data_IF_036362918009
#
_entry.id   IF_036362918009
#
_cell.length_a   1.000
_cell.length_b   1.000
_cell.length_c   1.000
_cell.angle_alpha   90.00
_cell.angle_beta   90.00
_cell.angle_gamma   90.00
#
_symmetry.space_group_name_H-M   'P 1'
#
loop_
_entity.id
_entity.type
_entity.pdbx_description
1 polymer ?
#
# COMPACT_ATOMS: atom_id res chain seq x y z
N UNK A 1 -1.77 5.01 -31.06
CA UNK A 1 -2.51 5.13 -30.25
C UNK A 1 -1.71 5.25 -28.83
N UNK A 2 -1.87 6.51 -27.89
CA UNK A 2 -1.42 6.52 -26.21
C UNK A 2 -2.16 6.03 -25.81
N UNK A 3 -1.91 4.51 -25.34
CA UNK A 3 -2.84 3.86 -23.93
C UNK A 3 -2.69 4.57 -22.90
N UNK A 4 -3.67 5.27 -22.32
CA UNK A 4 -3.36 6.21 -21.22
C UNK A 4 -3.91 5.02 -19.74
N UNK A 5 -3.27 3.94 -19.63
CA UNK A 5 -4.08 2.97 -18.93
C UNK A 5 -4.03 3.19 -17.03
N UNK A 6 -3.15 4.21 -17.12
CA UNK A 6 -2.47 4.24 -15.22
C UNK A 6 -3.38 5.80 -14.65
N UNK A 7 -4.40 6.60 -15.66
CA UNK A 7 -5.19 7.58 -15.04
C UNK A 7 -6.17 7.36 -14.23
N UNK A 8 -7.04 5.84 -14.39
CA UNK A 8 -8.09 5.22 -13.39
C UNK A 8 -7.69 4.89 -12.49
N UNK A 9 -6.18 4.40 -12.53
CA UNK A 9 -5.92 3.98 -11.01
C UNK A 9 -5.37 4.67 -10.00
N UNK A 10 -4.77 5.69 -10.59
CA UNK A 10 -4.22 7.02 -9.34
C UNK A 10 -5.81 7.67 -9.06
N UNK A 11 -6.88 7.84 -10.19
CA UNK A 11 -7.80 9.10 -9.85
C UNK A 11 -8.74 7.59 -8.35
N UNK A 12 -8.61 6.49 -8.51
CA UNK A 12 -9.43 5.34 -7.69
C UNK A 12 -8.47 5.46 -6.44
N UNK A 13 -6.83 5.74 -6.39
CA UNK A 13 -6.11 5.90 -4.78
C UNK A 13 -6.03 6.92 -4.56
N UNK A 14 -6.48 7.92 -5.36
CA UNK A 14 -6.69 9.37 -4.63
C UNK A 14 -8.61 9.03 -3.67
N UNK A 15 -9.44 9.22 -4.46
CA UNK A 15 -10.50 8.84 -4.35
C UNK A 15 -10.62 8.25 -2.62
N UNK A 16 -10.45 6.81 -2.69
CA UNK A 16 -10.40 6.00 -2.01
C UNK A 16 -9.10 6.01 -0.51
N UNK A 17 -8.21 6.67 -0.77
CA UNK A 17 -7.37 7.39 0.31
C UNK A 17 -7.75 8.50 0.91
N UNK A 18 -8.26 9.58 0.19
CA UNK A 18 -8.29 11.04 0.73
C UNK A 18 -10.19 10.77 0.93
N UNK A 19 -10.79 10.70 0.76
CA UNK A 19 -12.30 10.98 0.56
C UNK A 19 -12.84 9.87 1.31
N UNK A 20 -12.79 9.02 0.98
CA UNK A 20 -13.09 7.35 2.24
C UNK A 20 -12.52 7.01 3.11
N UNK A 21 -10.90 6.85 2.90
CA UNK A 21 -10.68 6.45 4.36
C UNK A 21 -10.36 7.82 5.29
N UNK A 22 -10.54 8.96 4.86
CA UNK A 22 -10.52 9.96 5.62
C UNK A 22 -9.45 9.61 6.93
N UNK A 23 -8.22 9.48 6.25
CA UNK A 23 -6.84 9.16 7.00
C UNK A 23 -6.19 10.75 8.19
N UNK A 24 -5.98 10.01 9.55
CA UNK A 24 -5.49 11.13 10.26
C UNK A 24 -3.98 11.06 10.16
N UNK A 25 -3.24 11.83 10.03
CA UNK A 25 -1.81 11.72 10.51
C UNK A 25 -1.43 11.00 11.50
N UNK A 26 -0.22 10.35 11.57
CA UNK A 26 0.11 9.23 12.61
C UNK A 26 -0.68 8.10 12.92
N UNK A 27 -1.64 7.95 12.09
CA UNK A 27 -2.23 6.91 11.62
C UNK A 27 -1.94 5.47 11.39
N UNK A 28 -1.93 4.59 11.62
CA UNK A 28 -1.78 3.21 10.54
C UNK A 28 -2.67 2.97 9.79
N UNK A 29 -2.02 2.62 8.14
CA UNK A 29 -2.40 2.02 7.53
C UNK A 29 -2.01 1.35 6.76
N UNK A 30 -2.83 -0.09 6.70
CA UNK A 30 -2.74 -1.32 5.83
C UNK A 30 -2.89 -1.34 4.59
N UNK A 31 -2.45 -1.56 3.75
CA UNK A 31 -2.47 -1.80 1.87
C UNK A 31 -2.18 -3.09 1.50
N UNK A 32 -3.80 -4.00 1.00
CA UNK A 32 -3.75 -4.68 0.64
C UNK A 32 -2.90 -5.08 -0.98
N UNK A 33 -2.71 -6.24 -1.12
CA UNK A 33 -1.44 -5.82 -2.48
C UNK A 33 -1.13 -4.75 -2.86
N UNK A 34 -0.08 -4.37 -1.97
CA UNK A 34 0.28 -2.91 -2.51
C UNK A 34 1.27 -2.79 -3.06
N UNK A 35 1.77 -3.85 -3.75
CA UNK A 35 2.44 -3.67 -5.41
C UNK A 35 1.93 -3.49 -6.36
N UNK A 36 0.58 -3.60 -6.34
CA UNK A 36 -0.47 -3.28 -7.67
C UNK A 36 -0.26 -2.00 -8.06
N UNK A 37 -1.13 -2.04 -9.31
CA UNK A 37 -1.15 -0.66 -9.33
C UNK A 37 -1.72 0.65 -8.89
N UNK A 38 -2.54 0.38 -8.55
CA UNK A 38 -3.14 1.15 -6.81
C UNK A 38 -2.61 1.30 -5.76
N UNK A 39 -1.96 -0.46 -5.41
CA UNK A 39 -1.82 0.36 -4.30
C UNK A 39 -0.23 0.87 -3.91
N UNK A 40 0.68 0.94 -4.52
CA UNK A 40 1.86 1.70 -4.99
C UNK A 40 1.36 3.29 -4.41
N UNK A 41 0.62 3.42 -5.39
CA UNK A 41 -0.23 5.06 -5.41
C UNK A 41 -0.38 5.23 -4.02
N UNK A 42 -1.27 4.61 -3.41
CA UNK A 42 -1.99 4.70 -1.70
C UNK A 42 -1.26 4.99 -1.02
N UNK A 43 -0.32 3.58 -0.70
CA UNK A 43 1.33 3.89 -0.54
C UNK A 43 2.17 4.88 -0.43
N UNK A 44 2.15 5.96 -1.26
CA UNK A 44 2.99 6.89 -1.45
C UNK A 44 2.47 8.13 -1.01
N UNK A 45 0.97 7.77 -1.16
CA UNK A 45 -0.03 9.24 -0.60
C UNK A 45 -0.13 8.96 0.55
N UNK A 46 -0.25 7.51 1.36
CA UNK A 46 0.03 7.62 3.10
C UNK A 46 1.36 8.22 3.35
N UNK A 47 1.88 7.55 2.97
CA UNK A 47 3.30 8.51 3.28
C UNK A 47 3.77 10.03 4.00
N UNK A 48 3.84 10.12 2.00
CA UNK A 48 3.60 12.00 2.08
C UNK A 48 2.25 12.52 3.73
N UNK A 49 1.38 11.85 3.71
CA UNK A 49 0.75 12.28 4.23
C UNK A 49 0.90 12.08 5.56
N UNK A 50 1.66 11.48 6.22
CA UNK A 50 2.64 11.33 7.29
C UNK A 50 2.08 10.04 8.29
N UNK A 51 1.35 9.18 7.53
CA UNK A 51 0.97 7.74 8.08
C UNK A 51 2.01 6.91 8.34
N UNK A 52 1.73 5.50 9.15
CA UNK A 52 2.11 4.38 9.20
C UNK A 52 2.11 3.74 8.22
N UNK A 53 2.54 2.83 7.28
CA UNK A 53 2.34 2.48 5.90
C UNK A 53 2.40 0.77 6.08
N UNK A 54 1.83 -0.39 6.24
CA UNK A 54 2.32 -1.41 5.88
C UNK A 54 1.26 -2.32 5.13
N UNK A 55 2.16 -2.84 3.68
CA UNK A 55 1.67 -3.21 2.96
C UNK A 55 1.54 -4.35 2.83
N UNK A 56 0.66 -5.58 2.00
CA UNK A 56 1.09 -7.02 1.91
C UNK A 56 1.13 -7.20 0.29
N UNK A 57 1.59 -8.35 0.13
CA UNK A 57 2.19 -8.83 -1.03
C UNK A 57 2.55 -10.24 -1.50
N UNK A 58 2.33 -10.60 -2.50
CA UNK A 58 2.32 -11.93 -3.06
C UNK A 58 3.91 -12.62 -3.41
N UNK A 59 4.73 -12.00 -2.77
CA UNK A 59 5.88 -12.88 -3.15
C UNK A 59 7.28 -11.75 -2.14
N UNK A 60 7.88 -12.50 -1.95
CA UNK A 60 8.67 -11.75 -1.42
C UNK A 60 9.75 -10.56 -2.35
N UNK A 61 10.01 -10.93 -2.97
CA UNK A 61 10.37 -9.17 -4.05
C UNK A 61 9.34 -8.73 -4.25
N UNK A 62 8.31 -7.99 -4.19
CA UNK A 62 6.96 -7.51 -3.95
C UNK A 62 7.27 -7.01 -2.62
N UNK A 63 7.46 -7.69 -1.19
CA UNK A 63 7.93 -7.19 -0.45
C UNK A 63 8.83 -5.89 -0.18
N UNK A 64 9.96 -6.18 -0.94
CA UNK A 64 11.30 -5.68 -1.03
C UNK A 64 11.18 -4.60 -1.79
N UNK A 65 10.01 -4.44 -2.67
CA UNK A 65 10.11 -3.58 -3.32
C UNK A 65 9.29 -2.44 -2.74
N UNK A 66 8.30 -2.89 -1.65
CA UNK A 66 7.80 -2.32 -0.88
C UNK A 66 8.28 -1.53 0.17
N UNK A 67 9.27 -2.10 0.84
CA UNK A 67 10.40 -1.63 1.78
C UNK A 67 11.50 -0.67 1.29
N UNK A 68 12.09 -0.93 0.27
CA UNK A 68 13.22 -0.49 -0.06
C UNK A 68 12.91 0.38 -1.20
N UNK A 69 11.62 0.49 -2.01
CA UNK A 69 11.97 1.77 -3.37
C UNK A 69 10.49 2.63 -2.68
N UNK A 70 9.91 1.89 -2.75
CA UNK A 70 8.75 2.64 -1.84
C UNK A 70 8.27 3.56 -1.06
N UNK A 71 9.12 2.94 -0.20
CA UNK A 71 9.38 3.70 1.46
C UNK A 71 8.70 3.23 2.35
N UNK A 72 7.36 1.94 2.43
CA UNK A 72 6.70 1.32 3.87
C UNK A 72 7.07 1.05 5.03
N UNK A 73 6.83 1.08 5.81
CA UNK A 73 7.19 1.43 7.17
C UNK A 73 7.78 -0.04 7.63
N UNK A 74 6.59 -0.84 7.28
CA UNK A 74 6.35 -2.59 7.22
C UNK A 74 5.97 -3.26 5.82
N UNK A 75 5.95 -3.93 5.34
CA UNK A 75 5.52 -5.33 4.45
C UNK A 75 5.81 -6.93 4.95
N UNK A 76 4.74 -7.64 4.27
CA UNK A 76 5.10 -9.01 4.46
C UNK A 76 4.54 -9.57 3.19
N UNK A 77 4.86 -11.46 3.27
CA UNK A 77 4.44 -11.62 2.19
C UNK A 77 3.33 -12.37 2.47
N UNK A 78 1.79 -12.42 2.16
CA UNK A 78 1.11 -13.22 2.57
C UNK A 78 1.07 -14.16 2.48
N UNK A 79 1.47 -14.81 1.51
CA UNK A 79 1.47 -16.69 1.27
C UNK A 79 2.05 -17.25 2.08
N UNK A 80 3.66 -16.41 3.19
CA UNK A 80 4.28 -17.27 3.97
C UNK A 80 3.67 -16.99 5.37
N UNK A 81 3.11 -16.44 5.28
CA UNK A 81 2.50 -15.76 6.79
C UNK A 81 1.40 -16.98 7.29
N UNK A 82 1.82 -18.07 8.83
CA UNK A 82 0.73 -18.74 8.83
C UNK A 82 -0.50 -18.12 9.80
N UNK A 83 -0.24 -17.13 9.90
CA UNK A 83 -1.74 -16.19 10.85
C UNK A 83 -1.62 -14.97 10.21
N UNK A 84 -2.63 -14.26 9.36
CA UNK A 84 -2.95 -13.08 9.09
C UNK A 84 -3.15 -12.24 10.02
N UNK A 85 -3.85 -13.05 11.08
CA UNK A 85 -4.18 -11.89 11.92
C UNK A 85 -2.68 -11.44 12.96
N UNK A 86 -1.91 -11.96 13.21
CA UNK A 86 -0.79 -11.82 14.22
C UNK A 86 0.35 -10.45 13.11
N UNK A 87 0.29 -11.13 11.63
CA UNK A 87 0.77 -10.25 10.34
C UNK A 87 -0.15 -8.71 10.62
N UNK A 88 -1.15 -8.67 11.13
CA UNK A 88 -1.62 -7.26 10.50
C UNK A 88 -1.42 -6.85 12.35
N UNK A 89 -0.98 -7.06 13.05
CA UNK A 89 -0.51 -6.21 14.52
C UNK A 89 1.11 -5.63 14.45
N UNK A 90 1.40 -6.02 13.55
CA UNK A 90 3.25 -5.53 13.21
C UNK A 90 3.09 -3.88 13.28
#
# INVERSE_FOLDING_TARGET
MKFCEGMACIITAYVGFYEICSPKKGETVFISAASGAVGRHVGQFAKLFGCYVVGSAGSQDKVDLLKNKLGFDDAFNYKEEPDLNAAMKR
#
